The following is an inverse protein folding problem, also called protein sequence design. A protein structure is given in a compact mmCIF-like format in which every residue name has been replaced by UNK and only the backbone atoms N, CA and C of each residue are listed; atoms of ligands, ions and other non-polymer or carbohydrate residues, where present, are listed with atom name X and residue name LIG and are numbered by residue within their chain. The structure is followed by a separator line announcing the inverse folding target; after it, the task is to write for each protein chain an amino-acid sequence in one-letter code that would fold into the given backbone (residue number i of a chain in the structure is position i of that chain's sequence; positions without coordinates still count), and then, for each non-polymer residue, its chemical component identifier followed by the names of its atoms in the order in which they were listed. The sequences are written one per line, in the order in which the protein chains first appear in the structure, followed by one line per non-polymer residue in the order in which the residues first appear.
data_IF_101973594895
#
_entry.id   IF_101973594895
#
_cell.length_a   1.000
_cell.length_b   1.000
_cell.length_c   1.000
_cell.angle_alpha   90.00
_cell.angle_beta   90.00
_cell.angle_gamma   90.00
#
_symmetry.space_group_name_H-M   'P 1'
#
loop_
_entity.id
_entity.type
_entity.pdbx_description
1 polymer ?
#
# COMPACT_ATOMS: atom_id res chain seq x y z
N UNK A 1 -26.52 6.51 -12.93
CA UNK A 1 -26.03 4.89 -12.68
C UNK A 1 -27.84 4.62 -11.97
N UNK A 2 -28.09 3.26 -12.60
CA UNK A 2 -29.06 2.52 -12.20
C UNK A 2 -29.16 1.97 -10.53
N UNK A 3 -30.24 1.94 -10.26
CA UNK A 3 -30.52 1.57 -8.55
C UNK A 3 -30.50 -0.29 -8.76
N UNK A 4 -29.52 -1.04 -9.29
CA UNK A 4 -29.75 -2.44 -8.91
C UNK A 4 -28.66 -2.71 -7.70
N UNK A 5 -29.31 -3.86 -7.09
CA UNK A 5 -28.64 -4.24 -5.79
C UNK A 5 -26.85 -4.31 -5.55
N UNK A 6 -26.41 -4.22 -7.05
CA UNK A 6 -25.58 -4.50 -7.17
C UNK A 6 -24.12 -3.04 -6.68
N UNK A 7 -24.93 -2.11 -7.62
CA UNK A 7 -24.70 -0.21 -7.46
C UNK A 7 -25.10 0.02 -6.27
N UNK A 8 -25.67 -0.70 -5.59
CA UNK A 8 -26.67 -0.55 -4.18
C UNK A 8 -25.36 -0.51 -2.90
N UNK A 9 -24.79 -1.90 -3.22
CA UNK A 9 -23.97 -2.16 -2.44
C UNK A 9 -22.04 -1.47 -2.66
N UNK A 10 -22.24 -1.69 -4.23
CA UNK A 10 -20.88 -0.35 -4.24
C UNK A 10 -21.06 0.84 -3.64
N UNK A 11 -21.99 1.52 -3.72
CA UNK A 11 -21.99 2.85 -2.99
C UNK A 11 -22.02 2.50 -1.50
N UNK A 12 -22.51 1.44 -0.83
CA UNK A 12 -22.57 1.08 0.76
C UNK A 12 -21.11 0.91 0.85
N UNK A 13 -20.33 -0.06 0.10
CA UNK A 13 -18.91 0.03 0.14
C UNK A 13 -17.92 1.08 0.33
N UNK A 14 -18.28 1.98 -0.92
CA UNK A 14 -17.47 3.63 -1.32
C UNK A 14 -17.30 4.18 -0.43
N UNK A 15 -18.75 4.17 0.34
CA UNK A 15 -18.88 5.02 2.07
C UNK A 15 -18.39 4.75 2.43
N UNK A 16 -18.01 3.30 2.97
CA UNK A 16 -17.33 3.00 3.95
C UNK A 16 -15.86 3.58 3.63
N UNK A 17 -15.24 3.24 2.30
CA UNK A 17 -14.13 3.79 2.44
C UNK A 17 -13.59 5.10 2.51
N UNK A 18 -14.47 5.49 2.08
CA UNK A 18 -14.44 7.08 2.19
C UNK A 18 -14.22 7.64 3.52
N UNK A 19 -15.63 7.35 4.47
CA UNK A 19 -15.30 7.25 6.04
C UNK A 19 -13.95 7.40 6.62
N UNK A 20 -13.58 5.95 5.94
CA UNK A 20 -12.69 5.20 6.84
C UNK A 20 -11.37 6.06 6.94
N UNK A 21 -11.23 6.35 5.16
CA UNK A 21 -9.96 7.67 4.90
C UNK A 21 -10.32 8.87 5.53
N UNK A 22 -11.16 9.08 5.80
CA UNK A 22 -11.16 10.51 6.77
C UNK A 22 -10.94 10.47 8.22
N UNK A 23 -11.30 9.17 8.87
CA UNK A 23 -10.85 9.23 10.01
C UNK A 23 -9.36 9.16 9.74
N UNK A 24 -8.67 7.88 9.45
CA UNK A 24 -7.16 7.71 9.23
C UNK A 24 -6.67 9.15 8.90
N UNK A 25 -6.90 9.99 7.69
CA UNK A 25 -6.53 11.47 7.60
C UNK A 25 -6.80 12.62 8.79
N UNK A 26 -7.18 12.90 8.88
CA UNK A 26 -8.22 13.54 10.83
C UNK A 26 -6.99 13.08 11.83
N UNK A 27 -6.83 11.74 12.23
CA UNK A 27 -5.90 11.12 12.79
C UNK A 27 -4.40 11.82 12.76
N UNK A 28 -4.16 11.45 11.29
CA UNK A 28 -2.94 11.80 11.34
C UNK A 28 -2.48 13.33 11.01
N UNK A 29 -3.05 14.16 10.61
CA UNK A 29 -3.20 15.83 11.00
C UNK A 29 -3.28 16.50 12.26
N UNK A 30 -3.27 15.68 13.45
CA UNK A 30 -3.32 15.86 14.69
C UNK A 30 -1.51 15.37 15.04
N UNK A 31 -0.95 14.20 14.84
CA UNK A 31 0.15 13.74 15.01
C UNK A 31 1.03 14.43 14.04
N UNK A 32 0.79 15.45 13.29
CA UNK A 32 1.66 16.06 12.07
C UNK A 32 3.18 16.77 13.03
N UNK A 33 2.82 16.78 14.59
CA UNK A 33 4.13 17.23 14.97
C UNK A 33 5.42 16.70 15.47
N UNK A 34 5.07 15.32 14.92
CA UNK A 34 6.64 14.76 14.70
C UNK A 34 6.84 14.20 13.43
N UNK A 35 8.11 14.34 12.94
CA UNK A 35 8.37 13.92 11.47
C UNK A 35 8.44 12.43 10.57
N UNK A 36 6.79 12.51 10.57
CA UNK A 36 6.64 11.17 9.82
C UNK A 36 6.84 11.07 8.72
N UNK A 37 6.99 9.89 8.01
CA UNK A 37 7.97 9.55 6.83
C UNK A 37 6.80 9.08 6.00
N UNK A 38 5.85 8.62 6.61
CA UNK A 38 4.53 8.11 5.74
C UNK A 38 3.85 8.83 4.68
N UNK A 39 3.55 8.22 3.42
CA UNK A 39 3.28 8.86 2.11
C UNK A 39 1.95 10.18 2.54
N UNK A 40 0.82 9.60 3.15
CA UNK A 40 -0.34 10.77 3.96
C UNK A 40 0.47 11.45 4.42
N UNK A 41 1.17 11.82 5.58
CA UNK A 41 2.30 13.01 5.92
C UNK A 41 2.57 13.94 4.96
N UNK A 42 3.64 12.97 3.85
CA UNK A 42 4.09 13.69 2.84
C UNK A 42 3.75 14.24 2.00
N UNK A 43 2.45 13.98 1.36
CA UNK A 43 0.90 14.64 0.90
C UNK A 43 0.66 15.83 1.44
N UNK A 44 0.20 15.55 2.86
CA UNK A 44 -0.15 16.61 4.06
C UNK A 44 0.68 17.97 3.67
N UNK A 45 1.67 17.24 4.42
CA UNK A 45 3.07 18.60 4.42
C UNK A 45 3.40 19.73 3.11
N UNK A 46 3.39 18.63 1.75
CA UNK A 46 3.54 19.50 0.73
C UNK A 46 2.51 19.96 0.63
N UNK A 47 0.85 19.54 0.31
CA UNK A 47 -0.44 20.40 0.02
C UNK A 47 -0.16 21.49 1.11
N UNK A 48 0.43 21.50 2.08
CA UNK A 48 0.56 22.72 2.96
C UNK A 48 1.20 23.66 2.89
N UNK A 49 2.60 23.27 2.00
CA UNK A 49 3.69 24.56 1.44
C UNK A 49 3.21 24.72 0.07
N UNK A 50 2.09 24.71 -0.87
CA UNK A 50 1.80 24.83 -2.13
C UNK A 50 1.05 26.12 -1.83
N UNK A 51 0.51 27.08 -3.18
CA UNK A 51 -0.09 28.65 -2.89
C UNK A 51 -1.56 27.79 -3.01
N UNK A 52 -2.14 28.95 -2.55
CA UNK A 52 -3.81 28.33 -2.29
C UNK A 52 -4.46 27.48 -3.56
N UNK A 53 -4.23 28.05 -4.95
CA UNK A 53 -4.51 27.91 -5.92
C UNK A 53 -4.17 26.67 -6.56
N UNK A 54 -3.50 25.62 -5.77
CA UNK A 54 -2.87 24.47 -6.20
C UNK A 54 -3.02 23.57 -5.19
N UNK A 55 -3.80 24.00 -3.77
CA UNK A 55 -3.84 22.99 -2.50
C UNK A 55 -4.81 22.30 -3.06
N UNK A 56 -4.95 20.79 -3.10
CA UNK A 56 -5.80 19.91 -2.89
C UNK A 56 -6.85 20.17 -1.53
N UNK A 57 -8.07 19.88 -1.97
CA UNK A 57 -8.89 20.18 -0.87
C UNK A 57 -8.89 18.49 -0.10
N UNK A 58 -10.01 18.60 1.30
CA UNK A 58 -10.01 17.37 1.81
C UNK A 58 -10.37 15.95 0.62
N UNK A 59 -10.96 16.26 -0.55
CA UNK A 59 -11.81 14.99 -1.13
C UNK A 59 -10.76 14.73 -1.91
N UNK A 60 -10.25 15.34 -2.59
CA UNK A 60 -9.00 15.30 -3.06
C UNK A 60 -7.96 14.45 -2.88
N UNK A 61 -7.48 14.58 -1.96
CA UNK A 61 -6.66 14.25 -0.70
C UNK A 61 -7.12 12.71 -0.14
N UNK A 62 -8.27 12.29 -0.20
CA UNK A 62 -9.24 10.73 0.23
C UNK A 62 -9.17 10.60 -1.34
N UNK A 63 -9.27 11.21 -2.71
CA UNK A 63 -9.10 10.75 -3.49
C UNK A 63 -8.20 9.87 -4.71
N UNK A 64 -7.12 10.80 -3.94
CA UNK A 64 -5.22 9.87 -4.06
C UNK A 64 -5.02 8.60 -3.77
N UNK A 65 -5.68 8.99 -1.89
CA UNK A 65 -5.16 8.23 -0.69
C UNK A 65 -6.03 7.00 -1.45
N UNK A 66 -7.01 6.70 -1.64
CA UNK A 66 -7.93 5.77 -2.49
C UNK A 66 -7.23 5.08 -3.59
N UNK A 67 -6.96 5.75 -4.51
CA UNK A 67 -6.06 5.36 -5.78
C UNK A 67 -4.95 4.60 -5.82
N UNK A 68 -3.69 5.31 -4.55
CA UNK A 68 -2.63 4.54 -4.23
C UNK A 68 -2.99 3.19 -3.41
N UNK A 69 -3.51 3.32 -2.87
CA UNK A 69 -4.55 1.80 -2.12
C UNK A 69 -4.98 0.82 -3.24
N UNK A 70 -5.63 1.41 -3.82
CA UNK A 70 -5.99 -0.05 -4.71
C UNK A 70 -5.31 -0.10 -5.68
N UNK A 71 -4.24 0.33 -6.23
CA UNK A 71 -3.56 0.55 -7.40
C UNK A 71 -2.15 -0.66 -6.99
N UNK A 72 -1.84 -0.29 -5.45
CA UNK A 72 -0.72 -1.16 -5.01
C UNK A 72 -1.53 -2.59 -4.47
N UNK A 73 -2.79 -2.73 -3.87
CA UNK A 73 -3.41 -3.71 -3.06
C UNK A 73 -3.45 -4.69 -4.39
N UNK A 74 -4.05 -4.54 -5.42
CA UNK A 74 -4.67 -5.53 -6.46
C UNK A 74 -3.70 -6.24 -6.82
N UNK A 75 -2.65 -5.11 -6.99
CA UNK A 75 -1.85 -5.73 -8.61
C UNK A 75 -0.35 -7.02 -7.49
N UNK A 76 -0.02 -6.37 -5.86
CA UNK A 76 0.69 -6.97 -5.36
C UNK A 76 0.29 -8.19 -4.74
N UNK A 77 -1.25 -8.60 -4.71
CA UNK A 77 -2.00 -9.55 -4.07
C UNK A 77 -1.99 -10.36 -5.31
N UNK A 78 -2.35 -10.13 -6.03
CA UNK A 78 -2.33 -10.83 -7.08
C UNK A 78 -0.95 -11.85 -7.72
N UNK A 79 0.14 -10.89 -7.99
CA UNK A 79 1.30 -11.21 -7.86
C UNK A 79 1.88 -11.77 -6.84
N UNK A 80 1.38 -11.97 -5.40
CA UNK A 80 1.98 -12.89 -4.70
C UNK A 80 1.17 -14.16 -4.96
N UNK A 81 0.12 -13.92 -5.23
CA UNK A 81 -0.75 -15.21 -5.31
C UNK A 81 -0.25 -16.23 -6.36
N UNK A 82 0.07 -15.56 -7.72
CA UNK A 82 0.88 -16.14 -8.58
C UNK A 82 2.17 -16.64 -8.20
N UNK A 83 2.88 -15.75 -7.40
CA UNK A 83 4.08 -16.46 -6.77
C UNK A 83 4.46 -17.47 -6.15
N UNK A 84 3.50 -17.59 -5.55
CA UNK A 84 3.24 -18.86 -4.10
C UNK A 84 2.61 -19.93 -4.75
N UNK A 85 1.58 -19.80 -6.16
CA UNK A 85 1.12 -20.73 -6.74
C UNK A 85 2.47 -21.97 -7.54
N UNK A 86 3.19 -20.70 -8.17
CA UNK A 86 4.45 -21.00 -8.98
C UNK A 86 5.47 -21.66 -8.38
N UNK A 87 5.72 -21.24 -7.00
CA UNK A 87 7.04 -21.75 -6.48
C UNK A 87 6.32 -23.45 -5.52
N UNK A 88 4.78 -23.57 -5.61
CA UNK A 88 4.58 -24.49 -5.26
C UNK A 88 4.49 -25.68 -5.98
N UNK A 89 4.55 -24.95 -7.04
CA UNK A 89 4.62 -26.06 -8.27
C UNK A 89 5.90 -27.03 -9.15
N UNK A 90 6.45 -25.22 -8.11
CA UNK A 90 8.10 -25.68 -8.96
C UNK A 90 8.96 -25.61 -7.83
N UNK A 91 9.21 -27.17 -6.80
CA UNK A 91 9.39 -27.00 -5.95
C UNK A 91 11.15 -26.86 -5.67
N UNK A 92 11.87 -27.02 -6.69
CA UNK A 92 13.24 -26.56 -7.28
C UNK A 92 13.82 -25.59 -7.22
N UNK A 93 12.55 -24.67 -7.84
CA UNK A 93 12.86 -23.05 -7.45
C UNK A 93 12.56 -22.62 -5.93
N UNK A 94 11.65 -23.28 -5.22
CA UNK A 94 11.11 -22.57 -4.22
C UNK A 94 12.21 -23.08 -3.13
N UNK A 95 13.25 -24.21 -3.41
CA UNK A 95 14.08 -24.74 -1.92
C UNK A 95 15.31 -23.59 -3.08
N UNK A 96 15.74 -23.29 -4.10
CA UNK A 96 16.94 -22.34 -4.51
C UNK A 96 16.57 -21.31 -3.93
N UNK A 97 15.41 -20.31 -3.66
CA UNK A 97 14.89 -19.44 -3.14
C UNK A 97 14.95 -19.03 -1.70
N UNK A 98 15.03 -20.29 -1.04
CA UNK A 98 14.99 -20.60 0.69
C UNK A 98 16.41 -20.21 0.60
N UNK A 99 17.05 -21.36 -0.24
CA UNK A 99 18.67 -21.72 0.08
C UNK A 99 19.44 -20.32 0.15
N UNK A 100 19.25 -19.86 -1.09
CA UNK A 100 19.71 -18.20 -1.29
C UNK A 100 19.62 -17.42 0.14
N UNK A 101 17.92 -17.36 0.44
CA UNK A 101 17.40 -16.46 1.58
C UNK A 101 18.78 -16.99 2.91
N UNK A 102 18.53 -18.07 3.10
CA UNK A 102 19.09 -18.48 4.28
C UNK A 102 20.96 -18.50 4.27
N UNK A 103 21.40 -18.54 2.90
CA UNK A 103 22.99 -18.27 2.71
C UNK A 103 22.96 -16.54 3.25
N UNK A 104 22.26 -15.72 2.70
CA UNK A 104 22.45 -14.94 2.89
C UNK A 104 22.40 -13.83 4.65
N UNK A 105 20.91 -14.50 4.66
CA UNK A 105 20.47 -13.81 6.58
C UNK A 105 20.72 -14.86 7.53
N UNK A 106 21.57 -16.18 7.00
CA UNK A 106 21.03 -17.25 8.12
C UNK A 106 19.74 -17.47 8.78
N UNK A 107 19.54 -18.59 9.50
CA UNK A 107 18.48 -18.61 10.16
C UNK A 107 17.46 -17.81 10.78
N UNK A 108 18.56 -17.00 11.67
CA UNK A 108 17.71 -15.88 12.86
C UNK A 108 18.03 -14.58 11.74
N UNK A 109 18.54 -14.19 10.80
CA UNK A 109 18.69 -12.98 9.85
C UNK A 109 17.35 -12.69 9.65
N UNK A 110 16.89 -11.84 9.58
CA UNK A 110 15.37 -11.03 9.06
C UNK A 110 16.10 -10.17 7.36
N UNK A 111 15.24 -10.47 6.11
CA UNK A 111 15.44 -9.26 5.25
C UNK A 111 15.28 -8.05 5.55
N UNK A 112 16.67 -7.05 5.63
CA UNK A 112 16.27 -5.63 5.32
C UNK A 112 16.11 -5.18 4.09
N UNK A 113 15.90 -3.60 3.84
CA UNK A 113 15.91 -3.31 2.49
C UNK A 113 16.84 -3.08 1.91
N UNK A 114 17.95 -2.59 2.52
CA UNK A 114 19.27 -2.79 2.05
C UNK A 114 20.40 -3.63 1.75
N UNK A 115 19.76 -4.84 2.43
CA UNK A 115 20.23 -6.31 1.63
C UNK A 115 19.34 -7.11 0.40
N UNK A 116 18.24 -6.56 0.31
CA UNK A 116 17.51 -7.53 -0.91
C UNK A 116 18.37 -7.44 -2.10
N UNK A 117 19.25 -6.56 -2.15
CA UNK A 117 20.05 -6.62 -3.67
C UNK A 117 21.14 -7.35 -3.79
N UNK A 118 21.30 -8.14 -2.28
CA UNK A 118 22.26 -9.75 -2.13
C UNK A 118 21.26 -10.69 -2.87
N UNK A 119 19.78 -10.93 -3.13
CA UNK A 119 19.22 -11.83 -3.73
C UNK A 119 19.41 -11.66 -4.73
N UNK A 120 19.53 -12.99 -5.65
CA UNK A 120 19.81 -12.53 -7.26
C UNK A 120 19.20 -13.78 -8.04
N UNK A 121 18.95 -14.89 -7.07
CA UNK A 121 18.01 -15.98 -7.87
C UNK A 121 16.72 -15.96 -8.14
#
# INVERSE_FOLDING_TARGET
FIPTQRNRERWRIEREIRSSLRVLIAGKKEELKEKSTNLLALMLSANNEEREEQRMSMEEIVDECKTFYFAGKETTANFLTWTVLLLALHKEWQSKARDEVLSVFGHHGHPVAESLGQLKI
#
